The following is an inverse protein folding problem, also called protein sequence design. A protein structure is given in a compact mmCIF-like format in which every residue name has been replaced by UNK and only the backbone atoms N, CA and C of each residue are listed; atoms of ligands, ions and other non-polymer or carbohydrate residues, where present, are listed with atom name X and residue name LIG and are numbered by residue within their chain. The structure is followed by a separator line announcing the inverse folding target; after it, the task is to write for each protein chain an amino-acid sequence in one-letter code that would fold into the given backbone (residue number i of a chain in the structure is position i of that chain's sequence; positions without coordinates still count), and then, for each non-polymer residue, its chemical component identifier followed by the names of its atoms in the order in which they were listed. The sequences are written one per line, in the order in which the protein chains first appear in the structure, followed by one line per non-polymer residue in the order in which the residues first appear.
data_IF_393933098491
#
_entry.id   IF_393933098491
#
_cell.length_a   1.000
_cell.length_b   1.000
_cell.length_c   1.000
_cell.angle_alpha   90.00
_cell.angle_beta   90.00
_cell.angle_gamma   90.00
#
_symmetry.space_group_name_H-M   'P 1'
#
loop_
_entity.id
_entity.type
_entity.pdbx_description
1 polymer ?
#
# COMPACT_ATOMS: atom_id res chain seq x y z
N UNK A 1 2.38 -3.59 -11.62
CA UNK A 1 1.67 -2.22 -11.70
C UNK A 1 2.33 -1.55 -10.68
N UNK A 2 2.88 0.09 -11.25
CA UNK A 2 3.38 0.72 -10.06
C UNK A 2 2.20 1.29 -9.50
N UNK A 3 2.44 1.21 -7.56
CA UNK A 3 0.64 1.84 -7.42
C UNK A 3 1.60 2.99 -6.73
N UNK A 4 2.76 3.18 -6.89
CA UNK A 4 3.27 5.10 -6.09
C UNK A 4 2.84 6.17 -7.70
N UNK A 5 3.08 5.65 -8.87
CA UNK A 5 2.43 6.46 -9.51
C UNK A 5 0.95 6.96 -10.18
N UNK A 6 0.93 8.46 -9.99
CA UNK A 6 -0.50 8.93 -9.84
C UNK A 6 -1.13 8.77 -10.72
N UNK A 7 -0.65 8.27 -12.31
CA UNK A 7 -1.28 8.52 -13.28
C UNK A 7 -2.26 6.64 -13.42
N UNK A 8 -1.23 5.85 -12.61
CA UNK A 8 -1.57 4.32 -12.41
C UNK A 8 -3.00 4.33 -11.74
N UNK A 9 -2.93 5.32 -10.81
CA UNK A 9 -4.00 5.37 -9.36
C UNK A 9 -4.80 5.78 -9.42
N UNK A 10 -4.90 7.09 -10.66
CA UNK A 10 -6.57 7.75 -11.63
C UNK A 10 -7.15 6.84 -12.43
N UNK A 11 -5.71 5.74 -12.84
CA UNK A 11 -6.21 4.84 -13.96
C UNK A 11 -7.61 3.87 -13.15
N UNK A 12 -6.79 3.63 -12.00
CA UNK A 12 -7.40 2.14 -11.18
C UNK A 12 -8.77 2.62 -10.68
N UNK A 13 -9.06 4.20 -10.23
CA UNK A 13 -9.83 4.88 -9.90
C UNK A 13 -11.39 4.87 -10.62
N UNK A 14 -10.73 5.29 -11.83
CA UNK A 14 -11.35 5.42 -13.59
C UNK A 14 -12.27 3.79 -13.60
N UNK A 15 -11.13 2.65 -13.53
CA UNK A 15 -11.51 1.09 -13.95
C UNK A 15 -12.64 0.87 -13.82
N UNK A 16 -12.73 0.93 -12.12
CA UNK A 16 -13.14 0.87 -10.76
C UNK A 16 -14.15 1.85 -10.70
N UNK A 17 -14.69 2.72 -11.25
CA UNK A 17 -15.28 3.88 -10.81
C UNK A 17 -15.51 4.14 -9.33
N UNK A 18 -14.44 4.03 -9.15
CA UNK A 18 -14.19 4.31 -7.70
C UNK A 18 -13.08 5.50 -6.96
N UNK A 19 -13.51 6.55 -6.09
CA UNK A 19 -12.78 7.75 -5.75
C UNK A 19 -11.76 7.51 -4.26
N UNK A 20 -11.24 8.43 -3.92
CA UNK A 20 -10.81 8.76 -2.85
C UNK A 20 -11.69 9.18 -2.05
N UNK A 21 -11.99 8.51 -1.05
CA UNK A 21 -13.05 9.53 0.36
C UNK A 21 -12.10 10.17 1.02
N UNK A 22 -12.38 11.26 0.93
CA UNK A 22 -11.69 12.11 1.98
C UNK A 22 -12.22 12.42 3.26
N UNK A 23 -13.98 12.00 3.24
CA UNK A 23 -14.03 11.90 4.90
C UNK A 23 -13.76 10.43 5.64
N UNK A 24 -13.48 9.29 4.74
CA UNK A 24 -12.71 8.47 5.66
C UNK A 24 -11.20 8.52 5.84
N UNK A 25 -10.54 9.88 5.20
CA UNK A 25 -9.00 10.03 5.44
C UNK A 25 -8.12 9.08 4.66
N UNK A 26 -9.27 8.63 3.05
CA UNK A 26 -7.81 8.26 1.95
C UNK A 26 -7.01 9.30 1.73
N UNK A 27 -5.69 9.08 1.92
CA UNK A 27 -4.98 9.17 1.43
C UNK A 27 -3.43 7.80 1.08
N UNK A 28 -3.22 8.38 -0.02
CA UNK A 28 -2.50 7.18 -0.96
C UNK A 28 -0.69 7.27 -1.26
N UNK A 29 -0.22 6.42 -0.98
CA UNK A 29 1.09 6.26 -1.04
C UNK A 29 1.86 6.92 -2.25
N UNK A 30 2.36 7.68 -3.25
CA UNK A 30 2.56 8.40 -3.91
C UNK A 30 4.26 8.70 -4.41
N UNK A 31 5.20 8.19 -2.89
CA UNK A 31 6.53 8.55 -2.92
C UNK A 31 7.40 7.24 -2.70
N UNK A 32 8.04 6.24 -3.83
CA UNK A 32 8.66 5.31 -3.55
C UNK A 32 10.06 5.27 -2.50
N UNK A 33 10.37 5.97 -2.51
CA UNK A 33 11.18 6.85 -1.46
C UNK A 33 10.70 6.48 -0.18
N UNK A 34 9.65 7.35 0.11
CA UNK A 34 8.91 7.10 1.50
C UNK A 34 8.53 5.90 1.93
N UNK A 35 7.83 4.99 0.51
CA UNK A 35 7.47 3.32 0.47
C UNK A 35 8.54 2.78 1.22
N UNK A 36 10.11 3.02 0.64
CA UNK A 36 11.35 2.06 1.06
C UNK A 36 11.47 2.70 2.91
N UNK A 37 11.65 3.77 2.73
CA UNK A 37 12.30 3.88 4.25
C UNK A 37 10.91 3.54 5.23
N UNK A 38 9.45 3.02 5.39
CA UNK A 38 8.32 2.28 5.87
C UNK A 38 9.08 1.11 6.09
N UNK A 39 9.12 0.15 4.70
CA UNK A 39 9.35 -1.21 4.85
C UNK A 39 10.79 -1.27 5.27
N UNK A 40 11.49 -0.70 5.42
CA UNK A 40 13.25 -0.95 5.92
C UNK A 40 13.05 -0.49 7.81
N UNK A 41 12.39 0.41 7.58
CA UNK A 41 12.04 0.41 9.03
C UNK A 41 11.24 -0.46 9.83
N UNK A 42 10.64 -0.97 8.74
CA UNK A 42 9.48 -2.14 9.70
C UNK A 42 10.48 -3.70 10.17
N UNK A 43 11.65 -3.38 9.52
CA UNK A 43 12.77 -4.66 9.73
C UNK A 43 12.02 -6.09 9.49
N UNK A 44 11.65 -6.47 8.76
CA UNK A 44 10.91 -7.78 8.84
C UNK A 44 11.41 -8.74 8.29
N UNK A 45 11.20 -10.15 8.71
CA UNK A 45 12.03 -11.39 8.46
C UNK A 45 10.83 -12.24 8.31
N UNK A 46 11.15 -13.21 7.31
CA UNK A 46 10.70 -14.32 6.48
C UNK A 46 9.44 -14.99 7.32
N UNK A 47 9.74 -15.26 8.54
CA UNK A 47 8.37 -15.41 9.36
C UNK A 47 7.49 -14.53 9.97
N UNK A 48 7.63 -13.29 9.62
CA UNK A 48 6.47 -12.54 10.61
C UNK A 48 5.52 -12.39 10.04
N UNK A 49 4.06 -12.45 10.86
CA UNK A 49 3.04 -12.13 10.43
C UNK A 49 2.45 -10.30 10.36
N UNK A 50 2.54 -9.40 9.63
CA UNK A 50 2.25 -8.40 9.12
C UNK A 50 0.60 -8.08 9.53
N UNK A 51 0.40 -7.32 10.52
CA UNK A 51 -1.06 -6.52 10.82
C UNK A 51 -1.28 -5.14 9.75
N UNK A 52 -2.10 -4.99 8.81
CA UNK A 52 -1.98 -3.68 8.03
C UNK A 52 -3.19 -3.08 8.23
N UNK A 53 -3.81 -1.82 8.75
CA UNK A 53 -4.20 -1.30 8.72
C UNK A 53 -4.73 -0.25 7.76
N UNK A 54 -6.11 -0.31 7.02
CA UNK A 54 -6.30 0.60 5.68
C UNK A 54 -5.35 0.37 4.76
N UNK A 55 -5.42 -0.91 4.02
CA UNK A 55 -4.19 -1.21 3.02
C UNK A 55 -4.74 -0.32 1.99
N UNK A 56 -5.75 0.50 1.56
CA UNK A 56 -6.34 1.21 0.53
C UNK A 56 -6.38 0.38 -0.90
N UNK A 57 -5.61 0.50 -1.95
CA UNK A 57 -5.10 0.53 -3.11
C UNK A 57 -4.18 -0.68 -2.80
N UNK A 58 -3.55 -1.00 -1.88
CA UNK A 58 -2.56 -2.26 -1.52
C UNK A 58 -0.91 -1.59 -2.03
N UNK A 59 -0.68 -0.44 -2.24
CA UNK A 59 0.41 0.08 -2.63
C UNK A 59 1.53 -0.61 -1.38
N UNK A 60 1.02 -0.43 -0.14
CA UNK A 60 2.13 -0.90 0.37
C UNK A 60 2.24 -2.32 1.11
N UNK A 61 0.56 -2.44 1.33
CA UNK A 61 0.79 -4.54 1.06
C UNK A 61 1.73 -4.92 0.02
N UNK A 62 1.61 -4.96 -0.56
CA UNK A 62 2.71 -5.63 -2.18
C UNK A 62 3.66 -5.52 -1.56
N UNK A 63 4.30 -4.56 -0.92
CA UNK A 63 6.27 -4.30 -0.40
C UNK A 63 6.16 -5.32 0.66
N UNK A 64 5.11 -5.22 1.99
CA UNK A 64 5.17 -5.68 2.65
C UNK A 64 5.10 -7.25 2.69
N UNK A 65 4.04 -7.77 1.63
CA UNK A 65 3.92 -9.23 1.06
C UNK A 65 5.38 -10.03 0.53
N UNK A 66 6.17 -8.99 -0.24
CA UNK A 66 7.38 -9.98 -0.45
C UNK A 66 8.59 -10.04 0.37
N UNK A 67 8.20 -9.13 1.64
CA UNK A 67 9.36 -9.54 3.09
C UNK A 67 8.65 -10.61 3.88
N UNK A 68 7.30 -10.10 4.52
CA UNK A 68 6.94 -11.34 5.35
C UNK A 68 6.25 -12.30 4.94
N UNK A 69 6.20 -13.47 5.73
CA UNK A 69 5.16 -14.60 5.56
C UNK A 69 4.12 -14.03 4.95
N UNK A 70 3.47 -13.51 6.20
CA UNK A 70 1.88 -12.95 5.91
C UNK A 70 1.53 -12.04 6.33
N UNK A 71 0.64 -11.16 5.12
CA UNK A 71 0.31 -9.88 5.71
C UNK A 71 -1.02 -9.98 5.65
N UNK A 72 -2.01 -9.30 6.65
CA UNK A 72 -3.10 -9.77 6.92
C UNK A 72 -4.09 -7.88 7.22
N UNK A 73 -4.59 -7.89 5.86
CA UNK A 73 -5.35 -6.58 5.97
C UNK A 73 -6.71 -6.10 5.80
N UNK A 74 -6.81 -4.77 6.85
CA UNK A 74 -8.29 -4.52 7.10
C UNK A 74 -8.65 -3.39 6.94
#
# INVERSE_FOLDING_TARGET
MDLTSKDNIKKLFGKHETRSRKRLGQNFLVDKRVLGKIIEAANLGKEDTVLEIGAGIGTLTLELAKKAKKVIAV
#
